data_IF_790902307061
#
_entry.id   IF_790902307061
#
_cell.length_a   1.000
_cell.length_b   1.000
_cell.length_c   1.000
_cell.angle_alpha   90.00
_cell.angle_beta   90.00
_cell.angle_gamma   90.00
#
_symmetry.space_group_name_H-M   'P 1'
#
loop_
_entity.id
_entity.type
_entity.pdbx_description
1 polymer ?
#
# COMPACT_ATOMS: atom_id res chain seq x y z
N UNK A 1 8.23 12.27 -48.50
CA UNK A 1 7.83 13.63 -47.44
C UNK A 1 6.54 13.03 -46.42
N UNK A 2 5.30 12.94 -47.15
CA UNK A 2 4.37 12.36 -46.17
C UNK A 2 4.30 11.30 -45.46
N UNK A 3 5.23 9.86 -45.96
CA UNK A 3 5.14 8.63 -45.26
C UNK A 3 5.97 8.95 -44.21
N UNK A 4 6.75 9.47 -43.48
CA UNK A 4 7.54 9.64 -42.58
C UNK A 4 6.86 10.36 -41.36
N UNK A 5 6.06 11.01 -41.54
CA UNK A 5 5.46 11.84 -40.44
C UNK A 5 4.15 10.74 -39.88
N UNK A 6 3.70 9.85 -40.55
CA UNK A 6 3.00 8.82 -39.61
C UNK A 6 3.52 7.52 -39.39
N UNK A 7 4.55 6.52 -39.35
CA UNK A 7 5.15 5.97 -38.46
C UNK A 7 6.06 6.73 -37.72
N UNK A 8 5.88 8.32 -37.04
CA UNK A 8 6.12 8.88 -36.02
C UNK A 8 4.84 8.92 -35.48
N UNK A 9 4.37 8.72 -35.90
CA UNK A 9 2.79 8.76 -34.67
C UNK A 9 2.29 7.45 -34.33
N UNK A 10 2.73 7.12 -35.09
CA UNK A 10 2.11 4.82 -34.20
C UNK A 10 3.25 4.42 -33.52
N UNK A 11 4.84 5.28 -33.13
CA UNK A 11 5.62 5.17 -32.57
C UNK A 11 5.49 5.93 -31.15
N UNK A 12 4.85 7.27 -30.96
CA UNK A 12 4.56 7.98 -30.26
C UNK A 12 3.15 7.52 -28.86
N UNK A 13 2.35 6.51 -30.41
CA UNK A 13 1.12 5.79 -29.35
C UNK A 13 1.52 4.39 -28.47
N UNK A 14 2.89 3.64 -28.71
CA UNK A 14 2.74 2.72 -28.37
C UNK A 14 3.20 2.69 -27.01
N UNK A 15 3.47 4.08 -26.42
CA UNK A 15 4.11 4.46 -24.68
C UNK A 15 3.23 4.87 -24.19
N UNK A 16 1.91 4.86 -23.94
CA UNK A 16 0.72 4.92 -23.39
C UNK A 16 0.95 3.79 -22.16
N UNK A 17 1.62 3.69 -21.15
CA UNK A 17 1.73 2.97 -19.96
C UNK A 17 0.71 3.12 -18.67
N UNK A 18 0.06 2.28 -18.03
CA UNK A 18 -1.06 2.63 -17.57
C UNK A 18 -0.22 3.83 -16.33
N UNK A 19 -1.24 4.51 -16.52
CA UNK A 19 -0.76 5.82 -15.22
C UNK A 19 -1.24 5.80 -14.38
N UNK A 20 -1.21 5.38 -12.98
CA UNK A 20 -1.31 5.17 -11.54
C UNK A 20 -0.93 6.30 -10.85
N UNK A 21 -2.14 7.18 -10.29
CA UNK A 21 -1.83 8.18 -9.37
C UNK A 21 -1.89 7.72 -8.13
N UNK A 22 -0.73 7.99 -7.43
CA UNK A 22 -1.11 7.22 -6.00
C UNK A 22 -1.15 9.09 -5.24
N UNK A 23 -1.96 9.43 -4.33
CA UNK A 23 -2.33 10.04 -3.64
C UNK A 23 -1.21 10.74 -2.58
N UNK A 24 -0.28 11.73 -2.66
CA UNK A 24 0.94 12.06 -1.88
C UNK A 24 2.17 12.41 -2.46
N UNK A 25 3.17 12.36 -1.79
CA UNK A 25 4.76 13.13 -2.99
C UNK A 25 4.97 12.57 -3.72
N UNK A 26 4.61 11.55 -4.01
CA UNK A 26 4.68 10.32 -5.56
C UNK A 26 4.31 10.35 -6.51
N UNK A 27 3.04 11.23 -6.45
CA UNK A 27 2.66 11.58 -8.17
C UNK A 27 1.71 10.52 -9.08
N UNK A 28 2.42 10.90 -10.57
CA UNK A 28 2.00 9.83 -11.41
C UNK A 28 3.24 8.82 -11.29
N UNK A 29 2.58 7.73 -11.60
CA UNK A 29 3.32 6.46 -11.54
C UNK A 29 2.92 5.53 -12.57
N UNK A 30 4.32 4.90 -13.32
CA UNK A 30 4.17 3.82 -14.64
C UNK A 30 3.71 2.40 -13.31
N UNK A 31 2.82 1.60 -14.11
CA UNK A 31 2.33 0.44 -13.93
C UNK A 31 3.89 -0.64 -13.23
N UNK A 32 4.93 -0.61 -14.18
CA UNK A 32 5.90 -1.33 -13.85
C UNK A 32 6.36 -0.58 -12.70
N UNK A 33 6.69 0.56 -12.20
CA UNK A 33 7.14 1.24 -11.21
C UNK A 33 6.18 1.02 -9.91
N UNK A 34 4.99 0.36 -9.96
CA UNK A 34 4.47 0.18 -8.84
C UNK A 34 4.65 -0.45 -7.49
N UNK A 35 5.19 -1.68 -8.08
CA UNK A 35 5.67 -2.70 -7.32
C UNK A 35 7.16 -2.50 -6.74
N UNK A 36 7.83 -1.54 -7.06
CA UNK A 36 9.26 -0.91 -6.98
C UNK A 36 9.20 -0.38 -5.86
N UNK A 37 9.33 -0.71 -4.74
CA UNK A 37 9.46 -0.27 -3.37
C UNK A 37 10.66 -0.21 -2.91
N UNK A 38 11.55 0.98 -2.08
CA UNK A 38 12.77 1.26 -1.61
C UNK A 38 12.90 0.52 -0.40
N UNK A 39 12.33 -0.55 -0.49
CA UNK A 39 12.83 -1.09 1.29
C UNK A 39 13.32 -2.79 0.43
N UNK A 40 15.08 -2.81 0.74
CA UNK A 40 15.27 -4.68 0.45
C UNK A 40 14.72 -5.14 1.63
N UNK A 41 14.14 -5.39 2.70
CA UNK A 41 13.55 -6.02 3.90
C UNK A 41 12.67 -6.47 2.96
N UNK A 42 11.18 -5.27 2.71
CA UNK A 42 9.68 -5.64 2.12
C UNK A 42 10.08 -6.53 0.72
N UNK A 43 11.37 -6.28 0.22
CA UNK A 43 11.10 -6.88 -1.30
C UNK A 43 11.26 -8.59 -1.10
N UNK A 44 12.86 -8.93 0.23
CA UNK A 44 12.92 -9.94 -0.18
C UNK A 44 12.24 -10.90 0.77
N UNK A 45 11.21 -10.33 2.03
CA UNK A 45 10.20 -11.15 2.41
C UNK A 45 9.22 -11.41 1.40
N UNK A 46 9.29 -10.45 0.58
CA UNK A 46 7.45 -10.73 -0.22
C UNK A 46 8.30 -11.29 -1.11
N UNK A 47 9.49 -11.68 -1.91
CA UNK A 47 9.42 -12.02 -2.85
C UNK A 47 8.74 -13.05 -3.64
N UNK A 48 8.64 -13.68 -2.84
CA UNK A 48 7.59 -14.93 -3.79
C UNK A 48 6.15 -14.67 -4.10
N UNK A 49 5.94 -13.87 -2.99
CA UNK A 49 4.40 -13.29 -3.60
C UNK A 49 4.42 -12.19 -4.27
N UNK A 50 5.40 -11.36 -4.55
CA UNK A 50 6.16 -10.32 -5.69
C UNK A 50 6.54 -10.89 -6.85
N UNK A 51 7.16 -11.75 -6.68
CA UNK A 51 7.70 -12.13 -8.50
C UNK A 51 7.16 -12.34 -9.35
N UNK A 52 6.10 -13.36 -8.70
CA UNK A 52 5.07 -13.46 -10.05
C UNK A 52 4.21 -11.83 -10.90
N UNK A 53 3.68 -11.32 -9.53
CA UNK A 53 3.21 -9.74 -10.12
C UNK A 53 4.02 -9.35 -10.76
N UNK A 54 5.65 -9.02 -10.72
CA UNK A 54 6.80 -8.28 -11.70
C UNK A 54 6.38 -9.07 -12.65
N UNK A 55 6.55 -9.89 -12.78
CA UNK A 55 6.75 -11.24 -14.01
C UNK A 55 5.30 -11.24 -14.92
N UNK A 56 3.92 -11.07 -14.19
CA UNK A 56 3.18 -10.47 -15.35
C UNK A 56 2.74 -9.27 -15.28
N UNK A 57 3.28 -8.20 -14.82
CA UNK A 57 3.66 -6.56 -14.96
C UNK A 57 4.40 -6.80 -16.61
N UNK A 58 5.26 -7.51 -16.46
CA UNK A 58 6.45 -7.26 -17.52
C UNK A 58 6.28 -8.26 -18.71
N UNK A 59 5.13 -9.16 -18.57
CA UNK A 59 4.71 -10.19 -19.51
C UNK A 59 3.79 -9.38 -20.74
N UNK A 60 3.34 -8.25 -19.91
CA UNK A 60 1.88 -7.35 -20.52
C UNK A 60 2.87 -6.19 -21.32
N UNK A 61 4.15 -5.75 -20.95
CA UNK A 61 4.90 -5.07 -21.98
C UNK A 61 4.06 -3.62 -22.29
N UNK A 62 3.22 -2.75 -21.32
CA UNK A 62 2.54 -1.80 -21.25
C UNK A 62 1.23 -1.81 -21.78
N UNK A 63 0.75 -2.84 -21.98
CA UNK A 63 -0.16 -3.25 -22.84
C UNK A 63 -1.46 -3.04 -21.83
N UNK A 64 -2.24 -2.03 -21.70
CA UNK A 64 -2.90 -1.37 -20.36
C UNK A 64 -4.37 -2.76 -20.25
N UNK A 65 -4.55 -3.32 -21.12
CA UNK A 65 -5.63 -4.58 -20.93
C UNK A 65 -5.38 -6.02 -20.20
N UNK A 66 -3.68 -6.11 -20.33
CA UNK A 66 -3.12 -7.31 -19.83
C UNK A 66 -2.99 -6.58 -18.26
N UNK A 67 -2.36 -5.46 -18.33
CA UNK A 67 -1.78 -4.83 -16.92
C UNK A 67 -3.21 -4.97 -15.58
N UNK A 68 -4.39 -4.61 -16.31
CA UNK A 68 -5.65 -4.73 -15.71
C UNK A 68 -6.52 -6.12 -15.81
N UNK A 69 -5.90 -7.24 -16.59
CA UNK A 69 -5.86 -8.34 -16.17
C UNK A 69 -6.68 -8.51 -14.61
N UNK A 70 -7.79 -9.75 -14.71
CA UNK A 70 -7.86 -10.33 -13.50
C UNK A 70 -6.76 -11.20 -12.42
N UNK A 71 -6.08 -11.93 -13.27
CA UNK A 71 -4.76 -12.60 -12.96
C UNK A 71 -3.46 -11.49 -12.61
N UNK A 72 -3.27 -10.61 -13.33
CA UNK A 72 -2.25 -9.55 -12.86
C UNK A 72 -2.46 -8.53 -11.87
N UNK A 73 -4.02 -8.34 -11.71
CA UNK A 73 -4.69 -7.70 -10.66
C UNK A 73 -4.57 -8.70 -9.18
N UNK A 74 -4.70 -9.85 -9.19
CA UNK A 74 -4.94 -10.68 -8.07
C UNK A 74 -3.31 -10.87 -8.13
N UNK A 75 -2.19 -11.35 -8.82
CA UNK A 75 -0.85 -11.24 -8.52
C UNK A 75 0.01 -9.94 -7.65
N UNK A 76 -0.92 -8.80 -8.18
CA UNK A 76 -0.46 -7.22 -7.57
C UNK A 76 -1.01 -7.40 -5.89
N UNK A 77 -2.49 -7.20 -5.72
CA UNK A 77 -2.86 -7.55 -4.45
C UNK A 77 -2.35 -8.44 -3.67
N UNK A 78 -2.15 -9.98 -3.99
CA UNK A 78 -1.66 -10.45 -3.16
C UNK A 78 0.58 -10.28 -3.02
N UNK A 79 0.80 -10.07 -3.67
CA UNK A 79 2.06 -9.08 -3.31
C UNK A 79 2.35 -7.94 -2.21
N UNK A 80 0.87 -6.90 -2.72
CA UNK A 80 0.77 -5.96 -1.70
C UNK A 80 0.08 -6.37 -0.07
N UNK A 81 -0.74 -7.79 0.09
CA UNK A 81 -1.33 -8.12 0.74
C UNK A 81 0.34 -9.08 1.59
N UNK A 82 0.96 -9.33 1.07
CA UNK A 82 2.81 -9.37 2.18
C UNK A 82 3.05 -8.50 2.36
N UNK A 83 3.37 -7.15 1.98
CA UNK A 83 3.74 -6.07 2.12
C UNK A 83 3.30 -5.55 3.39
N UNK A 84 1.78 -5.51 3.78
CA UNK A 84 1.11 -5.33 4.44
C UNK A 84 0.86 -6.16 5.75
N UNK A 85 0.89 -7.09 5.74
CA UNK A 85 1.20 -7.96 6.72
C UNK A 85 2.79 -8.27 7.11
N UNK A 86 3.67 -7.71 6.56
CA UNK A 86 5.03 -7.81 7.29
C UNK A 86 5.26 -6.94 7.88
N UNK A 87 4.99 -5.33 6.88
CA UNK A 87 4.96 -3.85 7.89
C UNK A 87 4.33 -4.30 9.79
N UNK A 88 2.86 -5.24 9.46
CA UNK A 88 1.91 -5.09 10.50
C UNK A 88 2.82 -5.71 10.95
N UNK A 89 3.34 -6.98 11.21
CA UNK A 89 4.35 -7.43 12.08
C UNK A 89 5.24 -7.27 12.46
N UNK A 90 5.66 -6.59 11.78
CA UNK A 90 7.55 -5.61 12.17
C UNK A 90 7.24 -4.37 13.00
N UNK A 91 5.15 -3.80 13.22
CA UNK A 91 4.83 -2.23 14.04
C UNK A 91 5.79 -1.52 12.88
N UNK A 92 6.37 -1.44 12.43
CA UNK A 92 7.26 -0.30 11.61
C UNK A 92 6.24 0.54 10.94
N UNK A 93 7.21 2.05 10.90
CA UNK A 93 6.30 3.31 10.12
C UNK A 93 6.74 2.93 8.32
N UNK A 94 5.20 2.42 7.86
CA UNK A 94 5.83 2.63 6.27
C UNK A 94 6.60 3.31 6.09
N UNK A 95 7.60 2.90 5.53
CA UNK A 95 8.97 3.93 4.70
C UNK A 95 8.39 4.45 2.74
N UNK A 96 7.47 3.89 2.40
CA UNK A 96 7.31 3.89 1.00
C UNK A 96 5.49 4.25 0.60
N UNK A 97 4.80 5.04 0.16
CA UNK A 97 3.12 5.02 0.55
C UNK A 97 2.92 4.13 -0.58
N UNK A 98 4.12 3.44 -1.07
CA UNK A 98 2.92 2.64 -2.30
C UNK A 98 2.93 0.92 -1.18
N UNK A 99 4.01 0.73 -0.35
CA UNK A 99 3.65 -0.54 0.34
C UNK A 99 2.50 -1.41 1.32
N UNK A 100 2.04 -2.03 0.67
CA UNK A 100 0.65 -2.13 1.43
C UNK A 100 -0.34 -1.34 1.72
N UNK A 101 -0.96 -0.34 0.59
CA UNK A 101 -1.25 0.72 0.39
C UNK A 101 -2.57 0.69 -0.10
N UNK A 102 -3.93 0.65 0.33
CA UNK A 102 -4.92 -0.15 -0.19
C UNK A 102 -5.41 1.11 -0.69
N UNK A 103 -5.40 2.65 -0.83
CA UNK A 103 -5.45 3.84 -1.15
C UNK A 103 -4.71 3.34 -2.99
N UNK A 104 -3.54 2.88 -2.85
CA UNK A 104 -2.32 2.86 -4.06
C UNK A 104 -2.86 1.89 -5.06
N UNK A 105 -3.53 0.74 -4.27
CA UNK A 105 -4.34 -0.89 -5.44
C UNK A 105 -6.58 0.03 -5.65
N UNK A 106 -6.31 1.18 -4.73
CA UNK A 106 -7.68 1.88 -5.52
C UNK A 106 -7.22 2.92 -6.61
N UNK A 107 -5.55 3.49 -6.31
CA UNK A 107 -5.67 4.20 -7.53
C UNK A 107 -5.50 2.98 -8.97
N UNK A 108 -4.90 2.04 -8.73
CA UNK A 108 -4.99 1.30 -9.70
C UNK A 108 -6.08 0.71 -10.47
N UNK A 109 -6.79 0.02 -9.84
CA UNK A 109 -8.24 -0.08 -10.31
C UNK A 109 -8.66 0.89 -10.88
N UNK A 110 -8.77 2.10 -10.41
CA UNK A 110 -9.22 3.46 -11.20
C UNK A 110 -8.78 4.24 -12.46
N UNK A 111 -7.14 3.18 -12.65
CA UNK A 111 -6.82 3.66 -13.96
C UNK A 111 -7.31 2.13 -14.64
N UNK A 112 -7.51 1.10 -14.45
CA UNK A 112 -7.91 0.46 -15.19
C UNK A 112 -8.97 0.44 -15.87
N UNK A 113 -10.05 1.44 -15.02
CA UNK A 113 -11.51 1.71 -15.02
C UNK A 113 -11.42 2.86 -16.27
N UNK A 114 -10.97 3.76 -16.39
CA UNK A 114 -10.25 4.95 -17.00
C UNK A 114 -10.24 4.51 -18.26
N UNK A 115 -10.35 5.40 -19.42
CA UNK A 115 -10.86 5.45 -21.02
C UNK A 115 -9.01 5.22 -21.26
N UNK A 116 -8.30 4.47 -22.45
CA UNK A 116 -9.06 3.83 -23.07
C UNK A 116 -9.49 2.18 -22.53
N UNK A 117 -9.03 2.01 -21.21
CA UNK A 117 -9.08 0.33 -20.75
C UNK A 117 -10.26 0.04 -20.43
N UNK A 118 -11.35 1.14 -19.62
CA UNK A 118 -12.45 0.87 -19.45
C UNK A 118 -12.62 -0.75 -18.90
N UNK A 119 -12.09 -1.16 -18.11
CA UNK A 119 -12.28 -2.50 -17.44
C UNK A 119 -12.15 -2.26 -15.77
N UNK A 120 -13.60 -2.89 -15.47
CA UNK A 120 -14.05 -2.86 -13.71
C UNK A 120 -13.16 -3.73 -13.13
N UNK A 121 -12.69 -3.73 -12.39
CA UNK A 121 -12.13 -4.56 -11.56
C UNK A 121 -12.89 -4.70 -10.10
N UNK A 122 -13.05 -5.85 -9.54
CA UNK A 122 -14.12 -5.77 -8.41
C UNK A 122 -13.45 -5.36 -7.38
N UNK A 123 -14.01 -4.40 -6.52
CA UNK A 123 -13.02 -3.74 -5.05
C UNK A 123 -13.15 -4.88 -4.03
N UNK A 124 -13.65 -5.99 -4.26
CA UNK A 124 -13.42 -7.47 -3.51
C UNK A 124 -11.94 -7.65 -3.73
N UNK A 125 -11.37 -7.56 -4.39
CA UNK A 125 -10.27 -7.92 -5.48
C UNK A 125 -8.81 -6.84 -4.96
N UNK A 126 -9.15 -6.45 -4.56
CA UNK A 126 -8.05 -5.22 -3.76
C UNK A 126 -7.84 -4.73 -2.31
N UNK A 127 -9.15 -5.47 -1.66
CA UNK A 127 -9.04 -5.01 -0.38
C UNK A 127 -8.16 -6.12 0.25
N UNK A 128 -6.84 -5.04 0.80
CA UNK A 128 -6.23 -5.75 1.76
C UNK A 128 -7.25 -6.45 3.08
N UNK A 129 -6.66 -7.80 3.26
CA UNK A 129 -7.32 -8.24 4.82
C UNK A 129 -6.30 -7.96 6.04
N UNK A 130 -6.60 -7.84 7.23
CA UNK A 130 -6.21 -8.10 8.43
C UNK A 130 -5.50 -9.27 8.50
N UNK A 131 -4.31 -9.87 8.72
CA UNK A 131 -3.77 -10.71 9.73
C UNK A 131 -4.98 -11.27 10.71
N UNK A 132 -5.27 -12.92 10.64
CA UNK A 132 -6.01 -13.26 11.64
C UNK A 132 -5.57 -12.94 13.14
N UNK A 133 -4.47 -12.79 13.02
CA UNK A 133 -3.54 -12.79 14.92
C UNK A 133 -3.86 -11.09 15.02
N UNK A 134 -4.24 -10.40 13.99
CA UNK A 134 -3.70 -8.95 14.50
C UNK A 134 -4.81 -8.17 15.21
N UNK A 135 -4.76 -8.33 16.27
CA UNK A 135 -5.50 -7.64 17.55
C UNK A 135 -5.51 -5.90 17.72
N UNK A 136 -5.51 -5.15 16.75
CA UNK A 136 -5.42 -3.98 16.59
C UNK A 136 -4.13 -3.43 16.92
N UNK A 137 -3.91 -2.09 16.55
CA UNK A 137 -3.17 -0.99 17.38
C UNK A 137 -3.15 -1.03 18.43
N UNK A 138 -2.30 -1.86 19.07
CA UNK A 138 -2.43 -1.91 20.78
C UNK A 138 -1.18 -1.35 20.88
N UNK A 139 -1.19 0.70 20.30
CA UNK A 139 -0.50 1.83 21.38
C UNK A 139 -0.71 1.07 22.76
N UNK A 140 0.74 1.04 23.63
CA UNK A 140 0.69 1.19 24.73
C UNK A 140 0.43 -0.47 25.47
N UNK A 141 1.14 -0.86 25.07
CA UNK A 141 1.79 -2.47 25.85
C UNK A 141 2.40 -1.73 26.98
N UNK A 142 1.93 -1.53 27.99
CA UNK A 142 2.33 -1.08 29.14
C UNK A 142 2.97 -1.87 29.82
N UNK A 143 4.15 -2.53 29.98
CA UNK A 143 4.79 -3.30 31.02
C UNK A 143 3.88 -3.30 32.27
N UNK A 144 3.57 -4.44 33.28
CA UNK A 144 2.61 -3.83 34.12
C UNK A 144 3.36 -2.90 35.33
N UNK A 145 4.90 -3.25 34.93
CA UNK A 145 5.80 -1.86 36.53
C UNK A 145 5.27 -0.58 35.58
N UNK A 146 5.07 -0.44 34.08
CA UNK A 146 4.51 1.14 33.86
C UNK A 146 3.60 1.50 34.37
N UNK A 147 2.47 0.66 33.78
CA UNK A 147 1.12 0.81 34.29
C UNK A 147 0.61 1.29 35.73
N UNK A 148 1.57 0.34 36.85
CA UNK A 148 1.31 0.43 38.31
C UNK A 148 2.03 2.18 38.22
N UNK A 149 3.07 2.22 37.94
CA UNK A 149 3.57 3.61 37.96
C UNK A 149 2.95 4.88 37.30
N UNK A 150 2.62 4.42 36.92
CA UNK A 150 1.12 5.87 36.09
C UNK A 150 -0.34 5.69 36.87
N UNK A 151 -0.52 4.63 37.66
CA UNK A 151 -1.84 4.75 37.83
C UNK A 151 -1.29 5.02 39.83
N UNK A 152 -0.34 4.81 40.23
CA UNK A 152 0.46 4.77 41.88
C UNK A 152 0.58 6.33 41.72
N UNK A 153 1.18 7.21 40.32
CA UNK A 153 1.35 8.69 40.33
C UNK A 153 0.17 9.37 40.18
N UNK A 154 -0.49 8.92 39.69
CA UNK A 154 -1.99 9.83 39.23
C UNK A 154 -2.87 9.15 40.66
N UNK A 155 -2.69 8.50 41.25
CA UNK A 155 -3.10 8.04 42.57
C UNK A 155 -2.67 9.22 43.77
N UNK A 156 -1.79 9.42 43.68
CA UNK A 156 -0.75 10.02 44.96
C UNK A 156 -1.00 11.25 44.61
N UNK A 157 -1.24 12.00 43.50
CA UNK A 157 -1.32 13.44 43.06
C UNK A 157 -2.96 13.76 42.94
N UNK A 158 -4.05 12.83 43.16
CA UNK A 158 -5.36 12.60 43.07
C UNK A 158 -5.87 12.66 45.02
N UNK A 159 -5.25 11.81 45.31
CA UNK A 159 -5.76 11.95 46.71
C UNK A 159 -4.76 12.99 47.66
N UNK A 160 -3.40 13.72 47.14
CA UNK A 160 -2.61 14.56 47.69
C UNK A 160 -4.08 15.96 46.99
N UNK A 161 -4.83 16.19 45.99
CA UNK A 161 -5.41 17.20 45.76
C UNK A 161 -6.73 17.47 46.94
N UNK A 162 -7.36 15.89 46.83
CA UNK A 162 -8.46 15.64 47.53
C UNK A 162 -8.31 16.38 49.12
N UNK A 163 -7.27 15.76 49.51
CA UNK A 163 -6.92 16.49 50.77
C UNK A 163 -6.46 17.90 51.04
N UNK A 164 -5.72 18.40 50.05
CA UNK A 164 -5.64 20.03 50.10
C UNK A 164 -6.76 20.68 50.05
N UNK A 165 -7.95 20.31 48.94
CA UNK A 165 -9.40 20.78 48.94
C UNK A 165 -10.44 20.50 50.41
N UNK A 166 -10.06 19.30 51.12
CA UNK A 166 -11.11 18.67 52.13
C UNK A 166 -10.14 19.82 53.12
N UNK A 167 -9.15 20.39 53.21
CA UNK A 167 -8.79 20.86 54.44
C UNK A 167 -8.16 22.47 54.31
N UNK A 168 -8.48 23.12 53.27
CA UNK A 168 -9.31 24.25 53.04
C UNK A 168 -10.28 24.36 53.63
#
# INVERSE_FOLDING_TARGET
MRSVALFAFALALAGQALNVVIGGSIGNITADNFLTVQDDSLTSQCQSSCGPATTAIKACNGDDTCLCSNNTVTAITSCQQCYFTTIIEENRKVSDPRAGSTPALAAYVAACKAPPVNITVPATEVALTLPSGWDGPTDVGLNLGETIGYVAGGAIIGVGSIVILCTM
#
